data_IF_765487901159
#
_entry.id   IF_765487901159
#
_cell.length_a   1.000
_cell.length_b   1.000
_cell.length_c   1.000
_cell.angle_alpha   90.00
_cell.angle_beta   90.00
_cell.angle_gamma   90.00
#
_symmetry.space_group_name_H-M   'P 1'
#
loop_
_entity.id
_entity.type
_entity.pdbx_description
1 polymer ?
#
# COMPACT_ATOMS: atom_id res chain seq x y z
N UNK A 1 13.60 9.94 -13.01
CA UNK A 1 12.66 8.55 -11.65
C UNK A 1 13.19 8.88 -10.33
N UNK A 2 12.71 9.29 -9.63
CA UNK A 2 13.00 9.14 -8.58
C UNK A 2 11.95 9.49 -7.15
N UNK A 3 10.51 8.66 -7.91
CA UNK A 3 9.70 8.69 -6.82
C UNK A 3 9.64 7.37 -6.02
N UNK A 4 9.99 7.71 -4.26
CA UNK A 4 9.43 6.95 -3.48
C UNK A 4 10.03 5.54 -3.64
N UNK A 5 11.66 5.42 -2.81
CA UNK A 5 12.25 4.61 -1.82
C UNK A 5 12.09 5.01 -0.56
N UNK A 6 11.87 5.97 0.07
CA UNK A 6 11.75 7.01 1.03
C UNK A 6 10.69 6.51 1.96
N UNK A 7 9.32 6.37 1.64
CA UNK A 7 8.53 6.16 2.49
C UNK A 7 8.00 5.24 2.92
N UNK A 8 8.97 3.63 2.84
CA UNK A 8 8.94 2.86 3.86
C UNK A 8 10.12 2.53 4.69
N UNK A 9 10.96 3.88 4.74
CA UNK A 9 11.84 4.24 6.06
C UNK A 9 11.16 5.29 6.99
N UNK A 10 9.93 5.90 6.56
CA UNK A 10 9.95 7.35 7.47
C UNK A 10 8.20 6.84 7.76
N UNK A 11 7.67 5.52 7.46
CA UNK A 11 6.59 5.10 7.97
C UNK A 11 6.87 4.68 9.33
N UNK A 12 8.07 4.01 9.70
CA UNK A 12 8.42 4.23 11.38
C UNK A 12 7.99 5.26 11.67
N UNK A 13 6.89 5.73 11.88
CA UNK A 13 6.08 7.00 12.19
C UNK A 13 6.02 6.15 14.03
N UNK A 14 6.43 6.54 14.81
CA UNK A 14 6.53 5.71 15.97
C UNK A 14 5.35 5.64 17.16
N UNK A 15 4.25 6.27 16.49
CA UNK A 15 3.33 6.71 17.49
C UNK A 15 1.91 6.66 16.42
N UNK A 16 1.71 6.41 15.32
CA UNK A 16 0.29 5.88 14.05
C UNK A 16 0.41 4.49 14.06
N UNK A 17 -0.72 3.75 14.30
CA UNK A 17 -0.96 2.98 13.78
C UNK A 17 -1.70 2.85 12.34
N UNK A 18 -0.90 3.20 11.18
CA UNK A 18 -1.20 3.67 10.33
C UNK A 18 -0.53 2.30 8.77
N UNK A 19 -1.89 1.56 8.35
CA UNK A 19 -1.32 0.63 7.71
C UNK A 19 -0.98 1.15 6.33
N UNK A 20 -0.04 0.68 5.24
CA UNK A 20 0.40 1.10 4.54
C UNK A 20 0.11 -0.32 2.92
N UNK A 21 -0.04 0.14 2.09
CA UNK A 21 -0.79 -1.18 0.82
C UNK A 21 -0.10 -0.01 -0.43
N UNK A 22 1.35 -0.73 -0.55
CA UNK A 22 1.91 -0.39 -2.03
C UNK A 22 1.12 -0.46 -2.95
N UNK A 23 0.88 0.11 -3.82
CA UNK A 23 -0.30 -0.65 -5.38
C UNK A 23 1.18 -0.62 -6.99
N UNK A 24 0.96 -1.70 -7.16
CA UNK A 24 2.28 -1.60 -8.43
C UNK A 24 2.05 -0.74 -9.39
N UNK A 25 1.08 0.03 -9.88
CA UNK A 25 0.94 1.01 -10.79
C UNK A 25 -0.26 2.13 -10.11
N UNK A 26 -0.15 3.19 -10.86
CA UNK A 26 -1.03 4.56 -10.44
C UNK A 26 -2.07 4.61 -11.68
N UNK A 27 -1.95 3.78 -12.65
CA UNK A 27 -3.12 3.53 -13.31
C UNK A 27 -4.33 3.24 -13.08
N UNK A 28 -5.43 4.20 -13.13
CA UNK A 28 -6.89 4.06 -12.47
C UNK A 28 -7.86 2.56 -13.11
N UNK A 29 -7.25 2.85 -14.33
CA UNK A 29 -8.01 1.45 -14.78
C UNK A 29 -7.72 0.14 -14.58
N UNK A 30 -6.01 -0.15 -14.30
CA UNK A 30 -5.36 -1.20 -13.57
C UNK A 30 -5.75 -1.60 -12.48
N UNK A 31 -5.92 -0.14 -11.10
CA UNK A 31 -6.69 -0.27 -9.78
C UNK A 31 -8.36 -0.79 -9.90
N UNK A 32 -9.13 -0.07 -10.88
CA UNK A 32 -10.55 -0.49 -10.80
C UNK A 32 -10.47 -1.98 -11.16
N UNK A 33 -10.02 -2.42 -12.46
CA UNK A 33 -9.37 -4.18 -12.95
C UNK A 33 -9.62 -4.81 -11.49
N UNK A 34 -7.93 -4.42 -10.50
CA UNK A 34 -7.92 -5.38 -9.42
C UNK A 34 -8.62 -4.93 -7.83
N UNK A 35 -10.08 -3.86 -8.07
CA UNK A 35 -10.16 -3.19 -6.86
C UNK A 35 -10.84 -4.71 -5.60
N UNK A 36 -10.90 -5.24 -6.07
CA UNK A 36 -12.02 -6.65 -5.26
C UNK A 36 -10.38 -6.97 -4.69
N UNK A 37 -8.99 -7.02 -4.88
CA UNK A 37 -8.39 -8.11 -4.37
C UNK A 37 -7.34 -6.64 -3.45
N UNK A 38 -7.42 -5.33 -4.01
CA UNK A 38 -7.23 -4.50 -3.33
C UNK A 38 -7.86 -4.21 -1.90
N UNK A 39 -9.01 -4.23 -1.89
CA UNK A 39 -10.12 -4.67 -0.84
C UNK A 39 -9.40 -5.81 -0.18
N UNK A 40 -9.70 -6.67 -0.25
CA UNK A 40 -8.78 -7.97 -0.10
C UNK A 40 -7.77 -7.70 1.10
N UNK A 41 -6.64 -6.96 0.51
CA UNK A 41 -5.34 -6.76 1.17
C UNK A 41 -5.76 -5.54 2.39
N UNK A 42 -6.62 -4.57 1.58
CA UNK A 42 -7.09 -3.46 3.16
C UNK A 42 -7.64 -4.02 4.00
N UNK A 43 -8.80 -5.42 4.00
CA UNK A 43 -9.23 -5.99 4.93
C UNK A 43 -8.27 -7.03 5.83
N UNK A 44 -7.15 -7.37 5.29
CA UNK A 44 -6.02 -7.99 6.07
C UNK A 44 -4.89 -7.57 6.53
N UNK A 45 -4.85 -6.43 6.56
CA UNK A 45 -4.12 -5.48 7.41
C UNK A 45 -3.99 -4.80 8.38
N UNK A 46 -2.97 -5.34 9.01
CA UNK A 46 -2.75 -4.27 10.51
C UNK A 46 -2.35 -3.15 10.60
N UNK A 47 -2.55 -2.43 11.41
CA UNK A 47 -1.85 -0.89 11.87
C UNK A 47 -0.28 -1.63 12.12
N UNK A 48 0.36 -0.36 10.93
CA UNK A 48 1.85 -0.61 11.49
C UNK A 48 1.96 -1.60 10.39
N UNK A 49 1.46 -2.71 10.01
CA UNK A 49 2.03 -3.56 8.33
C UNK A 49 1.94 -2.53 7.24
N UNK A 50 2.83 -2.53 6.37
CA UNK A 50 3.35 -2.47 4.89
C UNK A 50 3.22 -3.63 4.09
N UNK A 51 2.45 -3.47 3.34
CA UNK A 51 1.74 -4.83 2.45
C UNK A 51 1.70 -4.24 0.78
N UNK A 52 2.70 -4.84 0.47
CA UNK A 52 2.75 -4.61 -1.21
C UNK A 52 1.70 -5.47 -2.10
N UNK A 53 1.02 -4.69 -2.96
CA UNK A 53 -0.43 -5.66 -3.42
C UNK A 53 0.45 -6.28 -4.46
N UNK A 54 0.38 -7.27 -5.05
CA UNK A 54 0.68 -7.66 -6.46
C UNK A 54 -0.13 -8.25 -7.52
N UNK A 55 -0.30 -7.40 -8.88
CA UNK A 55 -0.93 -8.21 -9.47
C UNK A 55 -1.19 -7.54 -11.05
#
# INVERSE_FOLDING_TARGET
MTADRNIKRQQTMKDRPIAVIELPTNRWRVLRENAPRIAEAVGRVRAGDCVEVRF
#
